data_IF_115555914129
#
_entry.id   IF_115555914129
#
_cell.length_a   1.000
_cell.length_b   1.000
_cell.length_c   1.000
_cell.angle_alpha   90.00
_cell.angle_beta   90.00
_cell.angle_gamma   90.00
#
_symmetry.space_group_name_H-M   'P 1'
#
loop_
_entity.id
_entity.type
_entity.pdbx_description
1 polymer ?
#
# COMPACT_ATOMS: atom_id res chain seq x y z
N UNK A 1 -30.46 4.02 -1.00
CA UNK A 1 -29.69 3.83 -2.53
C UNK A 1 -27.53 3.38 -2.53
N UNK A 2 -28.40 2.30 -2.21
CA UNK A 2 -26.69 2.11 -2.13
C UNK A 2 -25.28 2.75 -3.16
N UNK A 3 -25.07 4.08 -2.30
CA UNK A 3 -23.45 4.16 -3.29
C UNK A 3 -22.82 3.48 -3.77
N UNK A 4 -22.88 2.89 -5.07
CA UNK A 4 -21.87 1.88 -5.35
C UNK A 4 -20.34 2.08 -4.93
N UNK A 5 -20.08 1.75 -3.47
CA UNK A 5 -19.25 1.46 -2.59
C UNK A 5 -17.43 1.33 -3.42
N UNK A 6 -16.86 2.63 -3.61
CA UNK A 6 -15.68 2.63 -5.03
C UNK A 6 -14.60 1.46 -3.75
N UNK A 7 -14.16 0.66 -4.05
CA UNK A 7 -12.94 -0.62 -4.10
C UNK A 7 -11.49 -0.49 -3.96
N UNK A 8 -10.94 -0.91 -3.06
CA UNK A 8 -9.48 -0.53 -3.82
C UNK A 8 -8.83 -1.66 -2.91
N UNK A 9 -7.97 -2.58 -3.37
CA UNK A 9 -7.55 -3.90 -2.58
C UNK A 9 -5.99 -3.10 -2.12
N UNK A 10 -5.71 -4.39 -1.23
CA UNK A 10 -4.46 -4.46 -0.57
C UNK A 10 -3.73 -5.56 -0.63
N UNK A 11 -2.04 -5.59 -1.08
CA UNK A 11 -1.56 -6.95 -1.15
C UNK A 11 0.16 -6.99 -0.30
N UNK A 12 0.15 -8.22 0.36
CA UNK A 12 1.62 -8.29 0.66
C UNK A 12 2.12 -8.99 0.13
N UNK A 13 3.29 -8.80 -0.52
CA UNK A 13 4.52 -9.80 -1.92
C UNK A 13 4.84 -11.02 -0.68
N UNK A 14 5.20 -10.84 0.51
CA UNK A 14 5.90 -11.51 1.57
C UNK A 14 6.84 -12.34 0.97
N UNK A 15 6.71 -14.02 1.14
CA UNK A 15 7.79 -14.71 0.53
C UNK A 15 7.12 -15.29 -0.65
N UNK A 16 6.10 -14.89 -1.46
CA UNK A 16 5.59 -15.62 -2.38
C UNK A 16 6.56 -15.71 -3.53
N UNK A 17 6.50 -16.59 -4.64
CA UNK A 17 7.08 -16.46 -6.10
C UNK A 17 6.39 -15.69 -6.66
N UNK A 18 6.81 -15.11 -7.80
CA UNK A 18 6.32 -14.02 -8.75
C UNK A 18 5.14 -14.81 -9.48
N UNK A 19 5.38 -15.85 -9.75
CA UNK A 19 3.85 -16.23 -10.47
C UNK A 19 2.67 -16.43 -9.31
N UNK A 20 2.94 -16.87 -7.99
CA UNK A 20 1.73 -17.37 -7.13
C UNK A 20 1.14 -15.31 -7.14
N UNK A 21 2.47 -14.74 -6.91
CA UNK A 21 1.81 -13.20 -6.62
C UNK A 21 1.47 -12.67 -7.95
N UNK A 22 1.35 -12.89 -9.32
CA UNK A 22 0.78 -12.45 -10.27
C UNK A 22 -0.57 -13.19 -10.20
N UNK A 23 -0.60 -14.31 -10.01
CA UNK A 23 -2.28 -15.32 -9.83
C UNK A 23 -2.68 -14.71 -9.06
N UNK A 24 -2.54 -14.46 -7.90
CA UNK A 24 -3.28 -13.60 -7.14
C UNK A 24 -3.93 -11.86 -7.67
N UNK A 25 -3.13 -10.81 -7.96
CA UNK A 25 -3.46 -10.16 -8.83
C UNK A 25 -4.45 -10.02 -10.12
N UNK A 26 -4.11 -11.16 -10.57
CA UNK A 26 -5.27 -11.93 -11.82
C UNK A 26 -6.42 -11.97 -11.05
N UNK A 27 -6.18 -12.94 -10.13
CA UNK A 27 -7.92 -13.63 -9.43
C UNK A 27 -8.58 -12.18 -9.20
N UNK A 28 -8.06 -10.80 -8.99
CA UNK A 28 -8.89 -9.73 -8.34
C UNK A 28 -9.07 -8.56 -10.16
N UNK A 29 -8.71 -9.24 -11.36
CA UNK A 29 -8.32 -8.06 -12.29
C UNK A 29 -7.66 -7.30 -12.30
N UNK A 30 -6.84 -7.23 -11.05
CA UNK A 30 -5.63 -5.84 -10.82
C UNK A 30 -4.71 -5.55 -12.17
N UNK A 31 -5.30 -4.24 -12.48
CA UNK A 31 -4.85 -3.43 -13.66
C UNK A 31 -3.43 -2.56 -13.15
N UNK A 32 -3.60 -2.29 -11.92
CA UNK A 32 -2.70 -1.02 -11.25
C UNK A 32 -2.05 -1.69 -9.41
N UNK A 33 -0.36 -1.50 -9.68
CA UNK A 33 -0.18 -1.89 -8.69
C UNK A 33 0.76 -0.76 -8.11
N UNK A 34 0.20 -0.38 -7.07
CA UNK A 34 0.99 1.30 -6.32
C UNK A 34 1.72 0.42 -5.25
N UNK A 35 3.13 0.34 -5.55
CA UNK A 35 3.97 0.06 -4.56
C UNK A 35 4.02 1.10 -3.28
N UNK A 36 4.02 0.65 -1.72
CA UNK A 36 3.61 1.79 -0.58
C UNK A 36 5.15 1.68 0.06
N UNK A 37 6.09 0.98 -0.71
CA UNK A 37 7.39 0.48 0.17
C UNK A 37 8.10 1.60 0.23
N UNK A 38 8.97 2.51 1.17
CA UNK A 38 9.52 3.76 1.03
C UNK A 38 11.00 2.94 0.26
N UNK A 39 11.70 1.43 0.50
CA UNK A 39 12.81 1.31 -0.02
C UNK A 39 11.81 -0.14 -0.48
N UNK A 40 12.17 0.09 -1.90
CA UNK A 40 11.62 -1.63 -2.31
C UNK A 40 12.71 -2.22 -3.04
N UNK A 41 13.58 -2.70 -1.96
CA UNK A 41 14.83 -3.64 -2.08
C UNK A 41 14.61 -4.47 -1.29
N UNK A 42 15.29 -5.83 -1.90
CA UNK A 42 15.55 -7.25 -1.34
C UNK A 42 16.78 -7.88 -1.45
N UNK A 43 17.69 -8.32 -0.71
CA UNK A 43 18.76 -9.53 -0.87
C UNK A 43 18.01 -10.54 -1.31
N UNK A 44 17.07 -10.88 -0.34
CA UNK A 44 16.47 -12.17 0.02
C UNK A 44 15.20 -12.50 -1.50
N UNK A 45 14.57 -11.52 -1.70
CA UNK A 45 13.23 -11.57 -2.18
C UNK A 45 13.41 -10.50 -3.46
N UNK A 46 14.94 -10.83 -4.55
CA UNK A 46 15.31 -9.78 -5.94
C UNK A 46 14.21 -9.77 -6.93
N UNK A 47 13.33 -10.37 -6.67
CA UNK A 47 12.26 -10.73 -7.74
C UNK A 47 11.40 -9.36 -6.90
N UNK A 48 11.17 -8.58 -6.37
CA UNK A 48 10.46 -7.63 -5.95
C UNK A 48 10.95 -6.31 -5.40
N UNK A 49 12.44 -6.62 -6.03
CA UNK A 49 13.13 -5.18 -6.26
C UNK A 49 12.01 -4.42 -7.14
N UNK A 50 12.47 -3.08 -7.25
CA UNK A 50 11.29 -2.28 -8.16
C UNK A 50 11.62 -2.70 -9.51
N UNK A 51 12.67 -2.78 -10.01
CA UNK A 51 12.84 -2.78 -11.24
C UNK A 51 12.45 -4.25 -11.91
N UNK A 52 13.05 -5.45 -11.07
CA UNK A 52 12.44 -6.52 -11.62
C UNK A 52 11.12 -6.85 -11.50
N UNK A 53 10.22 -6.11 -10.00
CA UNK A 53 8.75 -6.25 -10.14
C UNK A 53 7.89 -5.62 -11.36
N UNK A 54 8.49 -4.01 -11.74
CA UNK A 54 8.25 -3.18 -12.57
C UNK A 54 7.81 -3.84 -13.73
N UNK A 55 9.22 -4.97 -14.24
CA UNK A 55 9.02 -5.56 -15.77
C UNK A 55 8.10 -7.13 -15.57
N UNK A 56 8.11 -7.45 -14.44
CA UNK A 56 7.29 -9.07 -14.36
C UNK A 56 5.64 -8.25 -14.40
N UNK A 57 5.64 -6.97 -13.82
CA UNK A 57 4.13 -6.53 -14.17
C UNK A 57 3.75 -6.12 -15.30
N UNK A 58 4.73 -5.22 -16.18
CA UNK A 58 4.63 -4.60 -17.30
C UNK A 58 4.16 -6.26 -18.51
N UNK A 59 4.83 -7.16 -18.37
CA UNK A 59 5.13 -8.51 -18.96
C UNK A 59 3.35 -8.81 -18.82
N UNK A 60 2.76 -8.98 -17.30
CA UNK A 60 1.39 -8.74 -17.49
C UNK A 60 0.52 -7.78 -17.58
N UNK A 61 0.89 -6.94 -17.95
CA UNK A 61 -0.08 -5.82 -18.30
C UNK A 61 -0.79 -5.27 -17.10
N UNK A 62 -0.03 -5.09 -16.33
CA UNK A 62 -0.37 -4.06 -15.03
C UNK A 62 0.75 -3.39 -14.85
N UNK A 63 -0.27 -1.94 -14.60
CA UNK A 63 0.92 -0.50 -14.75
C UNK A 63 1.02 -0.57 -12.85
N UNK A 64 2.77 -0.58 -13.11
CA UNK A 64 3.34 -0.21 -11.97
C UNK A 64 3.46 1.32 -11.15
N UNK A 65 2.70 1.29 -10.14
CA UNK A 65 3.42 2.99 -9.40
C UNK A 65 3.91 2.93 -8.48
N UNK A 66 5.41 4.00 -7.69
CA UNK A 66 6.18 4.42 -6.62
C UNK A 66 5.59 5.12 -5.83
N UNK A 67 4.59 5.13 -5.11
CA UNK A 67 4.01 6.45 -3.94
C UNK A 67 4.84 5.93 -2.73
N UNK A 68 6.65 6.50 -2.50
CA UNK A 68 6.82 7.08 -1.58
C UNK A 68 6.59 7.58 -0.39
N UNK A 69 5.50 8.17 -0.66
CA UNK A 69 4.88 9.60 0.29
C UNK A 69 3.83 8.03 1.07
N UNK A 70 3.14 7.17 0.65
CA UNK A 70 2.62 6.07 1.77
C UNK A 70 3.62 5.59 2.12
N UNK A 71 4.89 5.21 1.95
CA UNK A 71 6.00 4.74 2.79
C UNK A 71 6.02 4.75 3.94
N UNK A 72 6.08 3.53 5.09
CA UNK A 72 6.22 3.26 6.02
C UNK A 72 7.56 3.64 6.44
N UNK A 73 8.06 2.68 7.77
CA UNK A 73 9.33 3.38 8.71
C UNK A 73 9.36 5.13 9.23
N UNK A 74 8.02 5.28 9.70
CA UNK A 74 8.57 6.80 10.19
C UNK A 74 8.60 6.70 11.68
N UNK A 75 9.44 7.62 12.07
CA UNK A 75 9.43 7.63 13.82
C UNK A 75 8.67 8.33 14.00
N UNK A 76 8.26 8.12 15.11
CA UNK A 76 7.42 8.88 16.23
C UNK A 76 7.56 10.68 16.70
N UNK A 77 6.84 11.12 16.74
CA UNK A 77 7.31 12.31 16.85
C UNK A 77 7.66 12.60 18.55
N UNK A 78 8.19 13.46 19.63
CA UNK A 78 8.57 13.50 21.15
C UNK A 78 7.31 14.00 21.56
N UNK A 79 6.39 14.84 20.89
CA UNK A 79 5.32 15.07 21.38
C UNK A 79 4.26 14.51 21.19
N UNK A 80 3.94 12.97 20.26
CA UNK A 80 3.15 12.45 19.76
C UNK A 80 1.73 12.80 20.31
N UNK A 81 0.60 12.93 20.02
CA UNK A 81 -0.64 12.81 20.67
C UNK A 81 -1.16 11.30 20.20
N UNK A 82 -0.68 10.06 19.11
CA UNK A 82 -1.41 9.24 19.25
C UNK A 82 -0.77 8.51 19.70
N UNK A 83 -0.83 8.58 21.16
CA UNK A 83 0.08 7.43 22.29
C UNK A 83 -1.08 6.03 22.49
N UNK A 84 -2.35 5.86 22.34
CA UNK A 84 -2.90 4.81 22.07
C UNK A 84 -2.18 3.55 20.87
N UNK A 85 -1.46 4.15 20.09
CA UNK A 85 -0.73 2.93 19.20
C UNK A 85 0.83 3.00 20.43
N UNK A 86 0.53 1.75 21.11
CA UNK A 86 1.60 1.31 21.47
C UNK A 86 2.87 0.94 21.05
N UNK A 87 2.68 0.28 19.38
CA UNK A 87 4.30 -0.10 19.18
C UNK A 87 4.34 1.34 18.34
N UNK A 88 6.40 1.64 18.39
CA UNK A 88 6.56 3.27 18.29
C UNK A 88 6.62 3.19 16.51
N UNK A 89 6.50 1.99 15.26
CA UNK A 89 6.36 2.62 14.32
C UNK A 89 4.99 2.43 13.81
N UNK A 90 4.12 1.96 14.41
CA UNK A 90 2.79 2.60 14.20
C UNK A 90 2.07 3.73 14.63
N UNK A 91 2.83 4.53 15.56
CA UNK A 91 2.97 5.52 16.39
C UNK A 91 3.41 7.05 15.60
N UNK A 92 4.24 6.34 15.12
CA UNK A 92 4.96 7.31 13.90
C UNK A 92 4.09 7.54 12.64
N UNK A 93 3.94 6.35 12.36
CA UNK A 93 3.05 6.26 11.24
C UNK A 93 1.51 7.05 11.17
N UNK A 94 1.21 7.13 12.49
CA UNK A 94 0.11 7.53 13.35
C UNK A 94 -0.15 9.48 12.73
N UNK A 95 1.44 9.88 13.48
CA UNK A 95 1.41 11.28 13.40
C UNK A 95 2.01 11.42 12.01
N UNK A 96 2.60 10.81 11.02
CA UNK A 96 2.75 10.97 9.99
C UNK A 96 1.77 11.03 9.00
N UNK A 97 0.22 10.30 9.34
CA UNK A 97 -1.10 10.75 8.42
C UNK A 97 -1.45 12.09 9.04
N UNK A 98 -1.29 13.12 9.60
CA UNK A 98 -1.48 14.24 9.84
C UNK A 98 -1.01 15.17 8.99
N UNK A 99 0.08 14.94 8.44
CA UNK A 99 1.07 15.70 7.43
C UNK A 99 0.38 15.81 5.82
N UNK A 100 0.64 16.64 5.44
CA UNK A 100 0.31 17.29 4.22
C UNK A 100 0.72 16.28 3.10
N UNK A 101 1.79 15.66 2.93
CA UNK A 101 2.29 14.67 1.85
C UNK A 101 1.67 13.61 2.36
N UNK A 102 1.35 12.79 3.76
CA UNK A 102 0.45 11.87 3.65
C UNK A 102 -0.76 12.03 3.06
N UNK A 103 -1.92 13.03 3.21
CA UNK A 103 -2.94 13.65 2.85
C UNK A 103 -2.60 14.05 1.33
N UNK A 104 -1.78 14.22 0.21
CA UNK A 104 -1.31 14.52 -0.69
C UNK A 104 -1.48 12.72 -1.41
N UNK A 105 -0.70 11.54 -0.72
CA UNK A 105 0.01 10.92 -1.23
C UNK A 105 -1.65 9.82 -1.27
N UNK A 106 -2.37 9.81 -0.51
CA UNK A 106 -3.41 9.10 -0.02
C UNK A 106 -4.72 9.88 -1.46
N UNK A 107 -4.86 10.94 -1.48
CA UNK A 107 -5.37 11.82 -2.43
C UNK A 107 -5.03 11.20 -4.08
N UNK A 108 -3.74 11.28 -4.03
CA UNK A 108 -3.42 10.32 -5.59
C UNK A 108 -3.77 8.89 -5.22
N UNK A 109 -3.50 7.99 -4.22
CA UNK A 109 -4.17 6.85 -4.34
C UNK A 109 -5.42 6.20 -4.24
N UNK A 110 -6.46 7.24 -4.09
CA UNK A 110 -7.94 7.44 -4.78
C UNK A 110 -8.22 7.95 -6.27
N UNK A 111 -7.20 8.43 -6.39
CA UNK A 111 -7.15 8.67 -8.03
C UNK A 111 -6.94 7.33 -8.52
N UNK A 112 -6.22 6.94 -8.47
CA UNK A 112 -5.92 5.89 -9.01
C UNK A 112 -6.70 4.69 -8.92
N UNK A 113 -7.82 4.42 -7.24
CA UNK A 113 -8.38 3.87 -7.14
C UNK A 113 -9.91 3.94 -8.08
N UNK A 114 -10.41 5.07 -8.71
CA UNK A 114 -11.00 5.70 -9.19
C UNK A 114 -10.96 5.48 -10.97
N UNK A 115 -9.72 5.11 -11.28
CA UNK A 115 -9.55 5.00 -12.78
C UNK A 115 -9.52 3.44 -13.57
N UNK A 116 -9.03 2.93 -12.42
CA UNK A 116 -8.19 1.44 -12.39
C UNK A 116 -8.63 0.55 -11.29
N UNK A 117 -9.06 -0.83 -11.41
CA UNK A 117 -9.05 -2.04 -10.80
C UNK A 117 -7.77 -1.68 -9.78
N UNK A 118 -7.24 -1.64 -8.85
CA UNK A 118 -5.86 -0.49 -7.67
C UNK A 118 -6.06 -1.49 -6.97
N UNK A 119 -4.42 -1.78 -6.55
CA UNK A 119 -3.97 -2.76 -5.53
C UNK A 119 -2.86 -1.88 -4.97
N UNK A 120 -2.71 -1.89 -3.83
CA UNK A 120 -1.42 -1.36 -3.19
C UNK A 120 -0.89 -1.96 -1.90
N UNK A 121 0.22 -2.12 -2.21
CA UNK A 121 1.57 -3.20 -1.95
C UNK A 121 2.48 -2.66 -1.07
N UNK A 122 2.77 -3.76 0.21
CA UNK A 122 4.00 -3.87 1.12
C UNK A 122 4.45 -5.24 0.81
N UNK A 123 5.15 -5.11 1.68
CA UNK A 123 6.50 -6.93 2.06
C UNK A 123 5.62 -7.50 3.24
N UNK A 124 5.07 -7.31 4.09
CA UNK A 124 4.19 -7.73 5.04
C UNK A 124 2.97 -8.96 4.52
N UNK A 125 3.20 -9.57 4.87
CA UNK A 125 2.20 -10.83 4.50
C UNK A 125 0.60 -10.47 4.97
N UNK A 126 0.24 -9.95 6.39
CA UNK A 126 -0.46 -9.54 6.92
C UNK A 126 -0.94 -8.45 6.86
N UNK A 127 -1.99 -7.58 6.66
CA UNK A 127 -2.25 -6.47 6.66
C UNK A 127 -2.25 -5.36 7.52
N UNK A 128 -2.84 -5.75 8.71
CA UNK A 128 -2.90 -5.56 10.09
C UNK A 128 -1.74 -5.42 10.82
N UNK A 129 -0.27 -5.51 10.75
CA UNK A 129 0.79 -5.93 11.08
C UNK A 129 1.75 -5.00 10.28
N UNK A 130 1.40 -4.06 9.23
CA UNK A 130 1.95 -2.89 8.96
C UNK A 130 1.12 -1.94 7.99
N UNK A 131 2.19 -0.89 8.23
CA UNK A 131 1.88 0.77 7.44
C UNK A 131 0.35 0.50 6.76
N UNK A 132 0.01 -0.74 5.79
CA UNK A 132 -1.10 -0.88 5.30
C UNK A 132 -2.43 -0.80 5.95
N UNK A 133 -2.57 -1.29 7.32
CA UNK A 133 -3.25 -1.06 8.07
C UNK A 133 -4.03 0.55 8.34
N UNK A 134 -3.25 1.38 8.41
CA UNK A 134 -3.41 2.75 8.92
C UNK A 134 -4.00 3.34 7.30
N UNK A 135 -3.69 3.08 6.07
CA UNK A 135 -3.89 3.06 4.88
C UNK A 135 -5.44 3.12 4.61
N UNK A 136 -5.53 1.65 5.10
CA UNK A 136 -6.52 1.14 4.87
C UNK A 136 -8.10 1.61 6.00
N UNK A 137 -7.62 1.76 7.11
CA UNK A 137 -8.63 2.72 7.51
C UNK A 137 -8.66 3.70 7.35
N UNK A 138 -7.93 4.54 7.03
CA UNK A 138 -8.07 5.61 6.41
C UNK A 138 -9.01 6.13 5.25
N UNK A 139 -8.81 4.98 4.40
CA UNK A 139 -9.52 4.93 2.69
C UNK A 139 -11.21 4.20 3.29
N UNK A 140 -11.07 3.16 4.10
CA UNK A 140 -12.58 3.19 4.89
C UNK A 140 -13.27 4.12 5.48
N UNK A 141 -12.68 5.34 6.00
CA UNK A 141 -13.14 6.44 6.39
C UNK A 141 -13.72 7.39 5.68
N UNK A 142 -12.61 7.06 4.70
CA UNK A 142 -13.45 7.74 3.39
C UNK A 142 -14.62 6.97 2.05
N UNK A 143 -15.07 6.48 2.67
CA UNK A 143 -15.83 5.29 2.42
C UNK A 143 -15.58 4.65 1.14
N UNK A 144 -14.60 4.02 1.48
CA UNK A 144 -14.23 2.68 0.05
C UNK A 144 -14.05 1.40 1.06
N UNK A 145 -14.30 0.55 0.29
CA UNK A 145 -13.98 -0.62 0.88
C UNK A 145 -12.85 -1.05 0.18
N UNK A 146 -12.23 -1.97 1.48
CA UNK A 146 -10.72 -2.16 1.20
C UNK A 146 -10.39 -3.51 1.78
#
# INVERSE_FOLDING_TARGET
MDAARKTIYTIGHSTRTMDEFLAMLRSFSITRLVDVRHFPGSRKFPQFNKEALCQSLEDANIKYEHLVSLGGRRKPQVDSENIAWRHPAFRGYADYMETPPFKEGVLQLEQFGDEATTVYMCSEAVWWRCHRSLISDYLKVQGWNV
#
